data_IF_450250411692
#
_entry.id   IF_450250411692
#
_cell.length_a   1.000
_cell.length_b   1.000
_cell.length_c   1.000
_cell.angle_alpha   90.00
_cell.angle_beta   90.00
_cell.angle_gamma   90.00
#
_symmetry.space_group_name_H-M   'P 1'
#
loop_
_entity.id
_entity.type
_entity.pdbx_description
1 polymer ?
#
# COMPACT_ATOMS: atom_id res chain seq x y z
N UNK A 1 -20.61 56.93 54.32
CA UNK A 1 -19.52 55.38 54.32
C UNK A 1 -20.83 55.03 52.87
N UNK A 2 -20.11 54.68 51.85
CA UNK A 2 -19.43 53.31 51.33
C UNK A 2 -20.59 53.06 50.33
N UNK A 3 -20.11 52.70 49.05
CA UNK A 3 -18.86 52.38 48.04
C UNK A 3 -19.76 52.67 46.75
N UNK A 4 -19.23 53.90 45.23
CA UNK A 4 -17.96 53.40 44.38
C UNK A 4 -17.88 51.68 43.82
N UNK A 5 -18.28 51.70 42.67
CA UNK A 5 -17.62 51.41 41.75
C UNK A 5 -18.12 49.42 41.43
N UNK A 6 -18.30 48.96 40.28
CA UNK A 6 -17.52 49.67 38.65
C UNK A 6 -18.60 48.71 37.79
N UNK A 7 -18.34 49.39 36.47
CA UNK A 7 -19.05 49.24 35.53
C UNK A 7 -18.69 47.52 35.21
N UNK A 8 -19.67 46.89 34.83
CA UNK A 8 -19.18 45.64 33.67
C UNK A 8 -19.71 46.54 31.99
N UNK A 9 -18.80 47.20 31.55
CA UNK A 9 -18.30 47.21 29.97
C UNK A 9 -17.92 46.07 29.96
N UNK A 10 -18.89 45.31 28.89
CA UNK A 10 -18.37 44.39 28.21
C UNK A 10 -18.08 45.12 26.89
N UNK A 11 -16.93 45.33 26.56
CA UNK A 11 -15.85 45.73 25.89
C UNK A 11 -15.95 44.59 24.44
N UNK A 12 -17.48 44.15 23.80
CA UNK A 12 -17.30 43.70 22.56
C UNK A 12 -16.41 44.57 21.43
N UNK A 13 -14.84 44.20 21.32
CA UNK A 13 -14.48 45.12 20.48
C UNK A 13 -14.85 44.68 18.89
N UNK A 14 -16.46 45.02 18.53
CA UNK A 14 -16.86 45.18 17.09
C UNK A 14 -16.30 46.45 16.45
N UNK A 15 -14.94 46.51 16.54
CA UNK A 15 -13.96 47.78 15.50
C UNK A 15 -14.23 47.13 13.86
N UNK A 16 -15.37 47.82 13.61
CA UNK A 16 -15.30 46.94 12.17
C UNK A 16 -14.05 47.15 11.01
N UNK A 17 -13.61 46.27 10.64
CA UNK A 17 -12.13 46.05 9.96
C UNK A 17 -12.20 46.85 8.82
N UNK A 18 -11.35 47.70 9.00
CA UNK A 18 -10.78 48.89 7.89
C UNK A 18 -10.70 48.26 5.92
N UNK A 19 -11.13 49.40 5.70
CA UNK A 19 -10.98 48.99 4.00
C UNK A 19 -9.97 48.14 3.95
N UNK A 20 -8.63 49.17 4.57
CA UNK A 20 -7.08 48.49 4.37
C UNK A 20 -6.85 46.79 4.73
N UNK A 21 -7.55 46.65 5.84
CA UNK A 21 -7.40 45.36 6.83
C UNK A 21 -8.36 44.36 5.74
N UNK A 22 -9.21 44.85 5.09
CA UNK A 22 -9.74 44.06 4.35
C UNK A 22 -9.47 43.38 2.98
N UNK A 23 -7.92 44.66 2.30
CA UNK A 23 -8.03 44.94 0.89
C UNK A 23 -6.24 43.55 1.60
N UNK A 24 -5.84 44.16 2.72
CA UNK A 24 -4.91 43.23 2.99
C UNK A 24 -4.79 41.61 3.33
N UNK A 25 -6.39 41.27 3.42
CA UNK A 25 -6.66 39.98 3.73
C UNK A 25 -7.15 39.17 2.35
N UNK A 26 -7.58 40.14 1.49
CA UNK A 26 -7.68 39.18 -0.04
C UNK A 26 -6.62 39.14 -0.64
N UNK A 27 -5.19 40.05 -0.75
CA UNK A 27 -4.11 39.77 -0.61
C UNK A 27 -3.15 38.68 -0.54
N UNK A 28 -3.64 38.27 1.09
CA UNK A 28 -2.99 37.21 1.50
C UNK A 28 -3.72 35.81 1.08
N UNK A 29 -4.73 35.62 0.98
CA UNK A 29 -5.53 34.99 0.26
C UNK A 29 -5.15 34.19 -1.05
N UNK A 30 -5.27 35.64 -1.75
CA UNK A 30 -4.53 35.17 -3.51
C UNK A 30 -2.82 34.49 -3.67
N UNK A 31 -2.39 35.29 -2.08
CA UNK A 31 -1.29 34.65 -1.73
C UNK A 31 -0.80 33.58 -1.56
N UNK A 32 -1.52 32.57 -0.54
CA UNK A 32 -2.10 31.63 -0.14
C UNK A 32 -2.41 30.66 -1.45
N UNK A 33 -3.69 30.93 -2.02
CA UNK A 33 -3.94 30.10 -2.66
C UNK A 33 -3.16 29.91 -3.80
N UNK A 34 -2.07 30.84 -4.86
CA UNK A 34 -1.05 30.90 -5.57
C UNK A 34 0.14 30.23 -5.16
N UNK A 35 0.38 29.83 -3.57
CA UNK A 35 1.50 29.45 -3.12
C UNK A 35 0.81 27.90 -2.87
N UNK A 36 -0.42 27.79 -2.39
CA UNK A 36 -1.07 26.48 -3.00
C UNK A 36 -1.40 25.71 -4.20
N UNK A 37 -1.47 26.68 -4.87
CA UNK A 37 -1.95 25.99 -6.43
C UNK A 37 0.07 25.77 -7.07
N UNK A 38 0.63 26.30 -6.74
CA UNK A 38 2.17 26.36 -6.97
C UNK A 38 2.57 24.77 -6.24
N UNK A 39 2.94 24.63 -5.01
CA UNK A 39 2.70 23.56 -4.67
C UNK A 39 2.14 22.41 -5.07
N UNK A 40 1.10 22.41 -6.04
CA UNK A 40 0.20 21.16 -6.27
C UNK A 40 0.68 20.85 -7.72
N UNK A 41 1.42 21.92 -8.38
CA UNK A 41 1.83 21.84 -9.96
C UNK A 41 3.23 21.61 -9.54
N UNK A 42 3.80 22.62 -9.10
CA UNK A 42 5.72 22.06 -9.35
C UNK A 42 5.87 21.14 -8.16
N UNK A 43 5.55 20.78 -6.60
CA UNK A 43 5.58 20.25 -5.79
C UNK A 43 6.28 20.99 -5.30
N UNK A 44 6.97 20.37 -3.95
CA UNK A 44 7.75 21.23 -2.68
C UNK A 44 9.02 20.22 -3.22
N UNK A 45 10.12 20.58 -2.75
CA UNK A 45 11.55 20.43 -3.74
C UNK A 45 11.84 19.61 -2.17
N UNK A 46 12.57 18.31 -2.32
CA UNK A 46 12.83 17.08 -1.14
C UNK A 46 13.80 17.56 -0.19
N UNK A 47 13.48 17.59 1.22
CA UNK A 47 14.58 17.70 2.01
C UNK A 47 15.83 17.76 1.79
N UNK A 48 16.68 18.44 1.45
CA UNK A 48 18.39 18.51 1.32
C UNK A 48 19.12 17.51 2.41
N UNK A 49 18.47 17.35 3.64
CA UNK A 49 19.03 16.10 4.23
C UNK A 49 19.21 14.64 3.56
N UNK A 50 17.59 14.38 2.63
CA UNK A 50 17.03 13.40 2.30
C UNK A 50 18.30 13.30 0.83
N UNK A 51 18.24 14.43 0.27
CA UNK A 51 18.33 14.62 -1.29
C UNK A 51 20.15 14.17 -1.50
N UNK A 52 20.58 15.00 -0.35
CA UNK A 52 22.18 14.66 -0.12
C UNK A 52 22.77 13.08 0.04
N UNK A 53 22.03 12.42 0.86
CA UNK A 53 22.07 11.18 1.17
C UNK A 53 22.24 10.21 0.30
N UNK A 54 21.01 10.28 -0.97
CA UNK A 54 20.25 10.01 -2.26
C UNK A 54 21.66 10.03 -3.14
N UNK A 55 22.18 11.40 -2.86
CA UNK A 55 23.29 11.82 -4.28
C UNK A 55 24.67 11.26 -4.35
N UNK A 56 25.29 11.14 -2.52
CA UNK A 56 26.32 11.08 -2.17
C UNK A 56 26.30 9.52 -2.15
N UNK A 57 25.66 8.28 -1.85
CA UNK A 57 25.46 7.27 -1.89
C UNK A 57 25.59 6.36 -3.23
N UNK A 58 26.44 5.48 -2.95
CA UNK A 58 26.18 4.29 -3.97
C UNK A 58 25.33 3.42 -4.33
N UNK A 59 24.84 2.75 -5.13
CA UNK A 59 24.14 1.95 -5.38
C UNK A 59 24.39 0.60 -4.64
N UNK A 60 25.76 0.24 -4.24
CA UNK A 60 25.65 -0.54 -2.98
C UNK A 60 25.32 -0.41 -1.62
N UNK A 61 25.82 0.54 -1.32
CA UNK A 61 25.46 1.22 0.41
C UNK A 61 24.33 1.74 0.13
N UNK A 62 23.37 1.94 -0.77
CA UNK A 62 21.87 2.10 -0.85
C UNK A 62 21.00 0.26 -0.35
N UNK A 63 21.49 -0.27 -0.90
CA UNK A 63 21.27 -1.76 -1.04
C UNK A 63 21.17 -2.13 0.59
N UNK A 64 22.40 -2.00 0.58
CA UNK A 64 22.79 -2.44 2.69
C UNK A 64 22.00 -1.71 3.83
N UNK A 65 22.05 -0.63 3.10
CA UNK A 65 21.02 0.49 4.00
C UNK A 65 19.67 -0.02 4.24
N UNK A 66 19.27 -0.45 3.57
CA UNK A 66 17.82 -0.93 2.79
C UNK A 66 17.63 -2.45 3.61
N UNK A 67 18.98 -3.14 3.40
CA UNK A 67 18.34 -4.46 3.82
C UNK A 67 18.88 -4.17 5.87
N UNK A 68 19.59 -2.97 6.22
CA UNK A 68 19.83 -2.80 7.57
C UNK A 68 18.38 -2.51 8.02
N UNK A 69 18.01 -1.51 7.18
CA UNK A 69 16.46 -0.78 7.78
C UNK A 69 15.52 -1.74 7.78
N UNK A 70 15.59 -2.44 7.18
CA UNK A 70 14.51 -3.39 6.85
C UNK A 70 14.50 -4.44 8.23
N UNK A 71 15.47 -4.71 8.65
CA UNK A 71 15.72 -5.72 9.86
C UNK A 71 15.27 -5.00 11.05
N UNK A 72 15.39 -3.50 11.04
CA UNK A 72 14.64 -2.63 11.91
C UNK A 72 13.50 -2.37 12.57
N UNK A 73 13.05 -2.71 11.24
CA UNK A 73 11.19 -2.26 11.45
C UNK A 73 10.11 -3.40 12.12
N UNK A 74 9.28 -3.64 13.12
CA UNK A 74 8.73 -4.13 13.97
C UNK A 74 7.89 -5.20 13.09
N UNK A 75 7.52 -6.62 13.68
CA UNK A 75 6.78 -7.31 12.68
C UNK A 75 5.62 -6.88 13.53
N UNK A 76 4.31 -7.04 12.05
CA UNK A 76 2.48 -6.92 12.64
C UNK A 76 2.13 -8.46 12.48
N UNK A 77 1.17 -8.33 12.92
CA UNK A 77 0.50 -9.96 12.69
C UNK A 77 -0.76 -9.49 12.55
N UNK A 78 -1.45 -9.62 11.11
CA UNK A 78 -2.76 -9.54 10.88
C UNK A 78 -2.98 -10.73 9.89
N UNK A 79 -4.12 -11.47 10.02
CA UNK A 79 -4.03 -12.55 9.40
C UNK A 79 -4.58 -12.11 7.73
N UNK A 80 -4.88 -11.10 7.55
CA UNK A 80 -5.20 -11.19 6.33
C UNK A 80 -4.82 -9.57 5.59
N UNK A 81 -3.77 -8.82 5.88
CA UNK A 81 -3.23 -7.75 5.69
C UNK A 81 -1.95 -7.67 6.01
N UNK A 82 -1.67 -8.40 6.58
CA UNK A 82 0.60 -8.61 6.83
C UNK A 82 0.99 -10.31 6.35
N UNK A 83 0.18 -11.11 5.48
CA UNK A 83 0.27 -11.97 5.41
C UNK A 83 0.55 -12.02 3.98
N UNK A 84 2.20 -12.54 3.51
CA UNK A 84 2.65 -12.51 2.39
C UNK A 84 1.95 -13.83 1.39
N UNK A 85 1.14 -13.66 0.78
CA UNK A 85 0.76 -14.43 -0.32
C UNK A 85 2.05 -14.88 -1.44
N UNK A 86 2.10 -15.94 -1.97
CA UNK A 86 2.98 -16.65 -2.90
C UNK A 86 2.11 -17.30 -4.41
N UNK A 87 2.57 -17.38 -5.43
CA UNK A 87 1.96 -18.44 -5.86
C UNK A 87 2.01 -20.00 -5.75
N UNK A 88 1.18 -21.12 -5.73
CA UNK A 88 1.62 -22.34 -5.03
C UNK A 88 2.85 -22.94 -5.98
N UNK A 89 3.69 -23.51 -5.02
CA UNK A 89 4.75 -24.13 -5.81
C UNK A 89 4.69 -25.00 -6.94
N UNK A 90 3.46 -25.60 -6.67
CA UNK A 90 3.20 -26.52 -8.18
C UNK A 90 3.21 -26.16 -9.38
N UNK A 91 2.63 -24.79 -9.60
CA UNK A 91 2.51 -23.93 -10.73
C UNK A 91 3.54 -23.12 -11.24
N UNK A 92 4.66 -23.35 -10.11
CA UNK A 92 5.95 -22.67 -10.57
C UNK A 92 6.75 -23.45 -11.94
N UNK A 93 6.53 -24.85 -12.40
CA UNK A 93 7.31 -25.30 -13.42
C UNK A 93 6.34 -24.84 -15.12
N UNK A 94 4.96 -25.19 -14.89
CA UNK A 94 3.71 -24.69 -15.89
C UNK A 94 4.27 -22.93 -15.60
N UNK A 95 4.37 -22.33 -14.86
CA UNK A 95 4.33 -20.49 -15.61
C UNK A 95 5.94 -20.48 -15.99
N UNK A 96 6.76 -21.01 -15.69
CA UNK A 96 8.41 -21.21 -16.08
C UNK A 96 8.07 -21.90 -17.78
N UNK A 97 7.54 -22.68 -18.08
CA UNK A 97 7.65 -23.27 -19.45
C UNK A 97 6.70 -22.99 -20.62
N UNK A 98 5.27 -22.05 -19.97
CA UNK A 98 4.58 -21.56 -21.02
C UNK A 98 4.85 -20.00 -21.10
N UNK A 99 5.79 -19.66 -19.86
CA UNK A 99 5.68 -17.86 -20.15
C UNK A 99 6.62 -17.72 -19.77
N UNK A 100 7.81 -17.92 -19.67
CA UNK A 100 9.31 -16.76 -18.06
C UNK A 100 9.11 -15.52 -17.82
N UNK A 101 8.50 -14.91 -19.30
CA UNK A 101 8.11 -13.58 -18.92
C UNK A 101 7.10 -13.22 -17.68
N UNK A 102 5.99 -14.14 -18.30
CA UNK A 102 4.90 -13.89 -17.02
C UNK A 102 5.69 -14.62 -15.46
N UNK A 103 6.45 -14.89 -15.70
CA UNK A 103 6.93 -16.00 -14.01
C UNK A 103 8.23 -14.77 -13.45
N UNK A 104 8.19 -14.49 -14.29
CA UNK A 104 9.40 -13.00 -14.23
C UNK A 104 8.40 -11.66 -13.38
N UNK A 105 7.74 -11.31 -14.70
CA UNK A 105 6.67 -10.59 -14.02
C UNK A 105 5.95 -11.02 -12.03
N UNK A 106 5.05 -11.57 -12.78
CA UNK A 106 4.36 -12.06 -11.41
C UNK A 106 5.36 -12.08 -10.07
N UNK A 107 6.63 -12.85 -10.06
CA UNK A 107 7.80 -12.98 -9.50
C UNK A 107 8.03 -11.02 -8.68
N UNK A 108 8.25 -10.07 -10.05
CA UNK A 108 8.66 -8.88 -9.50
C UNK A 108 7.63 -8.10 -8.63
N UNK A 109 6.39 -8.88 -9.30
CA UNK A 109 5.06 -7.96 -8.59
C UNK A 109 5.33 -8.78 -6.87
N UNK A 110 5.44 -9.76 -6.53
CA UNK A 110 5.24 -9.73 -5.39
C UNK A 110 6.61 -9.54 -4.42
N UNK A 111 7.99 -9.32 -5.01
CA UNK A 111 9.16 -8.20 -4.37
C UNK A 111 8.64 -7.27 -4.18
N UNK A 112 7.89 -6.29 -5.27
CA UNK A 112 7.25 -5.03 -4.89
C UNK A 112 6.46 -4.45 -3.74
N UNK A 113 5.40 -5.91 -3.57
CA UNK A 113 4.60 -5.96 -2.75
C UNK A 113 5.26 -6.13 -1.20
N UNK A 114 6.27 -6.86 -1.19
CA UNK A 114 6.70 -7.08 0.25
C UNK A 114 7.70 -5.68 0.71
N UNK A 115 8.23 -4.74 -0.40
CA UNK A 115 8.55 -3.69 0.05
C UNK A 115 7.64 -2.68 0.11
N UNK A 116 6.20 -2.60 -0.27
CA UNK A 116 5.10 -1.91 -0.04
C UNK A 116 4.66 -2.50 1.58
N UNK A 117 4.59 -3.64 1.62
CA UNK A 117 4.18 -3.79 3.05
C UNK A 117 5.16 -3.22 4.43
N UNK A 118 6.69 -3.33 3.90
CA UNK A 118 7.67 -2.99 4.80
C UNK A 118 7.76 -1.24 4.60
N UNK A 119 7.16 -0.89 3.94
CA UNK A 119 6.80 0.57 4.01
C UNK A 119 5.41 1.00 4.64
N UNK A 120 4.64 0.02 4.71
CA UNK A 120 3.31 -0.08 5.82
C UNK A 120 3.69 -0.23 6.77
N UNK A 121 4.67 -0.84 6.93
CA UNK A 121 4.98 -1.52 8.13
C UNK A 121 6.10 -0.19 9.07
N UNK A 122 7.05 0.33 8.29
CA UNK A 122 7.20 1.37 9.22
C UNK A 122 6.67 3.06 9.41
N UNK A 123 5.23 2.88 8.75
CA UNK A 123 4.30 3.60 8.93
C UNK A 123 3.77 3.62 10.09
N UNK A 124 3.49 2.67 10.44
CA UNK A 124 2.74 1.75 11.65
C UNK A 124 3.53 2.21 12.83
N UNK A 125 4.69 1.89 12.95
CA UNK A 125 5.85 2.04 13.90
C UNK A 125 5.87 3.53 14.18
N UNK A 126 5.83 4.11 12.88
CA UNK A 126 5.45 5.97 13.49
C UNK A 126 4.52 6.54 14.16
N UNK A 127 3.48 6.02 13.49
CA UNK A 127 2.09 6.09 13.85
C UNK A 127 2.44 6.26 15.55
N UNK A 128 2.30 4.58 16.07
CA UNK A 128 2.64 4.24 17.02
C UNK A 128 3.55 5.06 18.09
N UNK A 129 4.94 5.58 17.48
CA UNK A 129 5.15 6.43 18.30
C UNK A 129 4.78 7.63 18.31
N UNK A 130 3.93 7.91 17.59
CA UNK A 130 3.16 9.51 18.21
C UNK A 130 2.74 8.95 18.40
N UNK A 131 1.39 8.01 18.77
CA UNK A 131 0.44 7.94 19.50
C UNK A 131 1.13 8.17 21.27
N UNK A 132 2.25 7.45 21.19
CA UNK A 132 2.81 7.28 22.31
C UNK A 132 3.40 8.48 23.55
N UNK A 133 3.56 9.67 21.88
CA UNK A 133 4.35 11.05 22.90
C UNK A 133 3.27 11.68 22.74
N UNK A 134 1.49 11.69 21.85
CA UNK A 134 0.68 12.38 21.82
C UNK A 134 -0.04 12.54 23.35
N UNK A 135 0.43 11.56 24.54
CA UNK A 135 -0.02 11.43 25.56
C UNK A 135 0.65 12.32 26.71
N UNK A 136 1.98 12.80 25.84
CA UNK A 136 3.44 12.65 26.94
C UNK A 136 3.15 14.56 26.94
N UNK A 137 2.79 14.96 25.62
CA UNK A 137 3.65 16.54 24.75
C UNK A 137 2.67 17.38 25.44
N UNK A 138 2.99 18.25 26.36
CA UNK A 138 2.19 19.64 26.40
C UNK A 138 2.26 20.55 24.84
N UNK A 139 1.68 21.01 24.68
CA UNK A 139 1.62 22.04 23.32
C UNK A 139 1.61 23.53 23.56
N UNK A 140 2.54 24.48 23.28
CA UNK A 140 2.45 25.65 23.84
C UNK A 140 1.58 26.43 22.67
N UNK A 141 1.22 25.86 21.63
CA UNK A 141 0.56 26.36 20.67
C UNK A 141 -0.42 25.69 19.83
N UNK A 142 -2.00 26.38 19.77
CA UNK A 142 -2.68 25.28 18.67
C UNK A 142 -2.28 24.80 17.91
N UNK A 143 -1.43 25.92 16.81
CA UNK A 143 -1.10 25.32 15.15
C UNK A 143 -0.40 24.08 16.06
N UNK A 144 1.08 24.16 16.69
CA UNK A 144 1.84 23.15 16.87
C UNK A 144 0.97 21.36 17.32
N UNK A 145 -0.05 21.54 18.03
CA UNK A 145 -1.12 21.07 18.41
C UNK A 145 -1.62 20.29 17.07
N UNK A 146 -2.12 20.94 16.30
CA UNK A 146 -2.93 20.86 14.49
C UNK A 146 -1.85 19.95 13.97
N UNK A 147 -0.61 20.67 13.76
CA UNK A 147 0.31 19.81 12.79
C UNK A 147 1.21 18.52 13.30
N UNK A 148 0.56 18.46 14.74
CA UNK A 148 1.28 16.88 15.44
C UNK A 148 0.04 16.57 14.94
N UNK A 149 -1.05 16.49 15.21
CA UNK A 149 -2.13 15.92 15.14
C UNK A 149 -2.84 15.19 13.51
N UNK A 150 -2.09 16.55 12.96
CA UNK A 150 -2.01 15.99 11.29
C UNK A 150 -1.33 15.07 10.90
N UNK A 151 -0.15 14.99 11.27
CA UNK A 151 0.92 14.27 11.38
C UNK A 151 0.56 12.73 11.73
N UNK A 152 0.05 12.27 13.14
CA UNK A 152 -0.22 11.19 13.45
C UNK A 152 -1.18 10.62 12.38
N UNK A 153 -2.15 11.32 11.59
CA UNK A 153 -2.93 10.88 10.86
C UNK A 153 -3.22 10.40 9.70
N UNK A 154 -1.63 11.44 8.88
CA UNK A 154 -0.76 10.73 7.75
C UNK A 154 0.02 9.51 7.89
N UNK A 155 0.20 9.32 9.26
CA UNK A 155 1.27 8.24 9.56
C UNK A 155 -0.15 7.16 9.43
N UNK A 156 -0.94 7.32 9.79
CA UNK A 156 -2.62 6.36 9.94
C UNK A 156 -2.48 5.94 8.45
N UNK A 157 -3.01 6.96 7.85
CA UNK A 157 -3.04 6.80 6.25
C UNK A 157 -2.36 6.39 5.49
N UNK A 158 -1.06 6.26 5.83
CA UNK A 158 0.22 5.83 4.97
C UNK A 158 0.58 4.59 5.13
N UNK A 159 -0.20 3.53 6.51
CA UNK A 159 0.17 2.54 6.70
C UNK A 159 -1.43 1.67 5.96
N UNK A 160 -2.37 2.51 6.12
CA UNK A 160 -3.75 1.91 5.51
C UNK A 160 -3.58 1.92 3.77
N UNK A 161 -3.13 3.09 3.74
CA UNK A 161 -2.57 3.19 1.79
C UNK A 161 -1.44 2.15 1.31
N UNK A 162 -0.68 1.72 2.59
CA UNK A 162 0.46 0.66 2.20
C UNK A 162 -0.19 -0.39 2.68
N UNK A 163 -0.62 -1.01 3.14
CA UNK A 163 -1.07 -2.34 3.50
C UNK A 163 -2.52 -2.78 1.95
N UNK A 164 -3.22 -1.60 2.14
CA UNK A 164 -4.47 -1.71 0.93
C UNK A 164 -3.89 -2.24 -0.28
N UNK A 165 -2.67 -1.39 -0.71
CA UNK A 165 -1.69 -1.41 -1.73
C UNK A 165 -0.90 -2.39 -1.97
N UNK A 166 -0.63 -3.30 -0.81
CA UNK A 166 0.10 -4.28 -0.93
C UNK A 166 -1.35 -5.64 -1.45
N UNK A 167 -1.92 -5.64 -0.89
CA UNK A 167 -3.46 -6.30 -1.61
C UNK A 167 -3.95 -6.42 -2.56
N UNK A 168 -4.03 -5.09 -2.96
CA UNK A 168 -4.14 -5.28 -4.33
C UNK A 168 -3.31 -5.73 -5.65
N UNK A 169 -2.05 -5.42 -5.05
CA UNK A 169 -0.61 -5.60 -6.17
C UNK A 169 -0.74 -7.15 -6.35
N UNK A 170 -1.29 -7.88 -4.82
CA UNK A 170 -1.17 -9.60 -4.64
C UNK A 170 -2.81 -9.89 -5.91
N UNK A 171 -3.58 -8.99 -5.52
CA UNK A 171 -4.63 -9.79 -6.40
C UNK A 171 -4.29 -9.42 -8.45
N UNK A 172 -3.36 -8.65 -8.57
CA UNK A 172 -2.89 -8.45 -9.95
C UNK A 172 -2.08 -9.47 -10.37
N UNK A 173 -1.34 -9.88 -9.17
CA UNK A 173 -0.43 -10.76 -9.31
C UNK A 173 -1.01 -12.73 -9.71
N UNK A 174 -2.56 -12.29 -8.91
CA UNK A 174 -3.61 -13.82 -9.00
C UNK A 174 -3.38 -13.61 -10.71
N UNK A 175 -4.23 -12.62 -10.25
CA UNK A 175 -4.76 -12.01 -12.15
C UNK A 175 -4.08 -13.09 -13.22
N UNK A 176 -2.81 -12.16 -13.05
CA UNK A 176 -1.70 -12.53 -13.84
C UNK A 176 -1.32 -14.07 -14.33
N UNK A 177 -1.50 -14.46 -13.09
CA UNK A 177 -0.94 -16.09 -12.76
C UNK A 177 -2.36 -17.14 -13.66
N UNK A 178 -3.50 -16.55 -12.96
CA UNK A 178 -4.42 -16.80 -14.08
C UNK A 178 -4.40 -17.30 -15.42
N UNK A 179 -4.33 -16.06 -15.99
CA UNK A 179 -4.19 -16.02 -17.55
C UNK A 179 -2.72 -16.46 -18.55
N UNK A 180 -1.67 -16.79 -17.45
CA UNK A 180 -0.65 -17.13 -17.71
C UNK A 180 -0.72 -18.80 -17.69
N UNK A 181 -1.79 -19.02 -16.96
CA UNK A 181 -2.35 -20.83 -16.78
C UNK A 181 -2.52 -21.46 -17.48
N UNK A 182 -3.66 -20.58 -18.38
CA UNK A 182 -4.13 -21.08 -19.68
C UNK A 182 -5.56 -22.17 -19.52
N UNK A 183 -6.26 -22.20 -18.18
CA UNK A 183 -7.03 -23.10 -18.02
C UNK A 183 -7.91 -23.76 -18.84
N UNK A 184 -8.31 -24.97 -18.83
CA UNK A 184 -9.12 -25.75 -20.20
C UNK A 184 -10.24 -25.53 -19.96
N UNK A 185 -10.79 -25.56 -21.12
CA UNK A 185 -12.42 -24.63 -21.18
C UNK A 185 -12.95 -25.09 -20.11
N UNK A 186 -13.14 -26.72 -19.76
CA UNK A 186 -14.05 -27.08 -18.28
C UNK A 186 -13.73 -26.67 -17.32
N UNK A 187 -12.92 -25.46 -16.62
CA UNK A 187 -12.28 -24.91 -15.87
C UNK A 187 -12.12 -23.40 -15.74
N UNK A 188 -12.88 -22.81 -16.93
CA UNK A 188 -13.10 -21.39 -16.91
C UNK A 188 -13.56 -20.78 -16.06
N UNK A 189 -14.74 -21.81 -15.19
CA UNK A 189 -16.05 -21.19 -14.42
C UNK A 189 -14.62 -20.32 -12.92
N UNK A 190 -14.11 -21.25 -13.07
CA UNK A 190 -12.84 -21.16 -11.60
C UNK A 190 -11.82 -19.23 -11.63
N UNK A 191 -12.16 -18.95 -12.69
CA UNK A 191 -11.56 -17.77 -12.83
C UNK A 191 -12.39 -16.55 -12.43
N UNK A 192 -13.35 -16.65 -12.02
CA UNK A 192 -14.20 -16.14 -10.80
C UNK A 192 -14.67 -16.49 -9.87
N UNK A 193 -14.13 -17.99 -9.38
CA UNK A 193 -14.81 -18.68 -8.01
C UNK A 193 -13.73 -18.39 -6.78
N UNK A 194 -12.62 -17.96 -6.88
CA UNK A 194 -11.87 -17.72 -5.90
C UNK A 194 -11.86 -16.46 -4.93
N UNK A 195 -12.86 -16.89 -3.99
CA UNK A 195 -13.17 -15.65 -2.99
C UNK A 195 -11.58 -15.81 -1.79
N UNK A 196 -11.07 -15.05 -1.08
CA UNK A 196 -9.50 -14.88 -0.74
C UNK A 196 -10.04 -15.46 0.62
N UNK A 197 -9.32 -17.12 0.17
CA UNK A 197 -9.28 -17.81 1.69
C UNK A 197 -7.98 -17.64 1.92
N UNK A 198 -7.75 -17.63 3.80
CA UNK A 198 -6.24 -16.45 4.26
C UNK A 198 -5.13 -17.48 4.69
N UNK A 199 -5.31 -18.44 3.17
CA UNK A 199 -4.32 -19.48 3.36
C UNK A 199 -3.10 -18.40 2.67
N UNK A 200 -1.71 -18.61 2.99
CA UNK A 200 -0.40 -18.46 2.56
C UNK A 200 -0.35 -18.57 1.21
N UNK A 201 -0.82 -19.50 0.25
CA UNK A 201 -0.68 -19.21 -1.12
C UNK A 201 -2.05 -19.05 -2.09
N UNK A 202 -1.67 -18.11 -3.22
CA UNK A 202 -2.43 -17.61 -4.35
C UNK A 202 -3.50 -18.09 -4.58
N UNK A 203 -3.38 -19.59 -4.55
CA UNK A 203 -4.60 -20.20 -4.96
C UNK A 203 -5.01 -20.96 -3.87
N UNK A 204 -6.01 -21.27 -3.39
CA UNK A 204 -6.63 -21.84 -2.67
C UNK A 204 -6.64 -23.19 -2.79
N UNK A 205 -6.88 -24.44 -2.20
CA UNK A 205 -6.60 -25.85 -1.92
C UNK A 205 -7.69 -26.52 -3.25
N UNK A 206 -8.77 -25.86 -2.87
CA UNK A 206 -9.95 -26.12 -3.86
C UNK A 206 -9.36 -26.12 -5.00
N UNK A 207 -9.47 -24.49 -5.44
CA UNK A 207 -9.07 -24.38 -7.26
C UNK A 207 -7.90 -25.22 -7.21
N UNK A 208 -6.85 -25.75 -6.67
CA UNK A 208 -5.92 -26.28 -6.76
C UNK A 208 -6.35 -27.38 -7.50
N UNK A 209 -7.33 -28.54 -6.52
CA UNK A 209 -7.83 -29.89 -6.70
C UNK A 209 -8.74 -29.85 -7.83
N UNK A 210 -9.81 -28.65 -8.28
CA UNK A 210 -10.62 -28.34 -9.32
C UNK A 210 -9.67 -28.16 -10.84
N UNK A 211 -8.83 -27.56 -10.77
CA UNK A 211 -7.55 -27.47 -11.60
C UNK A 211 -7.32 -29.09 -12.17
N UNK A 212 -6.46 -29.47 -11.51
CA UNK A 212 -5.72 -30.91 -11.64
C UNK A 212 -6.87 -31.55 -12.31
N UNK A 213 -7.82 -31.70 -11.42
CA UNK A 213 -9.16 -32.51 -11.91
C UNK A 213 -9.95 -32.17 -13.55
N UNK A 214 -9.53 -31.13 -13.91
CA UNK A 214 -10.48 -30.52 -15.47
C UNK A 214 -9.10 -30.86 -16.27
N UNK A 215 -7.79 -30.85 -15.83
CA UNK A 215 -6.79 -31.07 -16.68
C UNK A 215 -6.27 -32.34 -17.06
N UNK A 216 -6.76 -33.52 -15.83
CA UNK A 216 -6.53 -35.13 -15.84
C UNK A 216 -7.77 -35.53 -16.97
N UNK A 217 -9.05 -34.86 -16.61
CA UNK A 217 -10.26 -35.08 -17.84
C UNK A 217 -10.22 -34.67 -19.14
N UNK A 218 -9.20 -33.48 -19.61
CA UNK A 218 -9.30 -32.86 -20.81
C UNK A 218 -8.06 -33.86 -21.52
N UNK A 219 -7.30 -34.71 -20.93
CA UNK A 219 -6.66 -35.26 -21.91
C UNK A 219 -7.61 -36.70 -22.29
N UNK A 220 -7.50 -37.01 -24.07
CA UNK A 220 -8.02 -37.94 -24.10
C UNK A 220 -7.48 -38.93 -23.86
N UNK A 221 -7.59 -40.45 -23.41
CA UNK A 221 -6.79 -41.51 -23.32
C UNK A 221 -6.33 -41.59 -24.04
N UNK A 222 -5.33 -42.10 -24.49
CA UNK A 222 -4.71 -42.57 -25.52
C UNK A 222 -5.02 -44.37 -25.58
N UNK A 223 -6.42 -44.38 -25.71
CA UNK A 223 -6.86 -45.87 -25.93
C UNK A 223 -5.82 -46.43 -27.17
N UNK A 224 -5.05 -47.43 -26.71
CA UNK A 224 -4.18 -48.33 -27.41
C UNK A 224 -5.29 -48.88 -28.48
N UNK A 225 -5.63 -48.61 -29.86
CA UNK A 225 -5.68 -49.70 -30.79
C UNK A 225 -4.73 -50.72 -30.95
N UNK A 226 -4.94 -51.59 -30.49
CA UNK A 226 -4.37 -52.74 -30.91
C UNK A 226 -4.69 -53.35 -32.03
N UNK A 227 -4.04 -53.19 -33.06
CA UNK A 227 -4.90 -53.24 -34.69
C UNK A 227 -4.49 -55.13 -34.90
N UNK A 228 -5.93 -56.04 -34.27
CA UNK A 228 -6.20 -57.06 -34.57
C UNK A 228 -6.13 -57.28 -36.11
N UNK A 229 -4.72 -57.63 -36.81
CA UNK A 229 -4.71 -58.18 -38.15
C UNK A 229 -5.47 -59.50 -38.14
N UNK A 230 -7.40 -59.71 -38.94
CA UNK A 230 -7.24 -61.33 -38.97
C UNK A 230 -7.06 -61.04 -40.18
N UNK A 231 -6.32 -62.56 -40.68
CA UNK A 231 -6.25 -63.23 -42.05
C UNK A 231 -7.64 -63.37 -42.83
N UNK A 232 -8.01 -62.79 -44.17
CA UNK A 232 -8.46 -64.05 -45.31
C UNK A 232 -7.60 -63.65 -46.35
#
# INVERSE_FOLDING_TARGET
MNNITSDEQQIHDDTPLTRTQVEALFRELEEQRNREREIQTNGVELPLAISETLENSSTTQLKEEFRRYKKTIQRYNHPDWTSVQQINKEYIPDLKNWKVDAYQLISSIYKNTETTRIQARASTEIYEQLQYLQEKVVFTSARDQEVFNNTVEQAQRLAIFGFGSAKFQENDAKDLSLKALRLPPNARHLEHSIEEDGKTNAFDREFVEQLQKARHTSVPSRITTARTFAFH
#
